data_IF_166911775943
#
_entry.id   IF_166911775943
#
_cell.length_a   1.000
_cell.length_b   1.000
_cell.length_c   1.000
_cell.angle_alpha   90.00
_cell.angle_beta   90.00
_cell.angle_gamma   90.00
#
_symmetry.space_group_name_H-M   'P 1'
#
loop_
_entity.id
_entity.type
_entity.pdbx_description
1 polymer ?
#
# COMPACT_ATOMS: atom_id res chain seq x y z
N UNK A 1 6.00 -7.33 15.75
CA UNK A 1 7.23 -7.20 15.04
C UNK A 1 7.36 -5.87 14.62
N UNK A 2 8.28 -5.19 14.41
CA UNK A 2 8.59 -3.82 14.78
C UNK A 2 8.94 -3.45 13.10
N UNK A 3 8.53 -1.89 12.63
CA UNK A 3 8.48 -1.78 10.94
C UNK A 3 10.29 -1.57 10.59
N UNK A 4 10.89 -0.99 11.50
CA UNK A 4 12.22 -0.77 11.42
C UNK A 4 12.82 -1.97 10.88
N UNK A 5 12.52 -3.23 11.35
CA UNK A 5 13.30 -4.19 11.26
C UNK A 5 13.10 -4.68 10.00
N UNK A 6 12.15 -4.18 8.88
CA UNK A 6 12.39 -4.85 7.86
C UNK A 6 12.04 -3.75 6.78
N UNK A 7 12.62 -2.21 7.14
CA UNK A 7 12.62 -0.90 6.55
C UNK A 7 13.56 -0.94 5.58
N UNK A 8 15.20 -1.70 5.62
CA UNK A 8 15.93 -1.55 4.96
C UNK A 8 15.79 -2.77 3.84
N UNK A 9 15.57 -3.20 2.66
CA UNK A 9 16.22 -4.30 1.84
C UNK A 9 17.43 -5.18 1.92
N UNK A 10 17.30 -6.06 2.91
CA UNK A 10 18.64 -6.66 2.63
C UNK A 10 18.92 -7.73 2.01
N UNK A 11 19.70 -8.17 0.54
CA UNK A 11 19.59 -9.26 0.62
C UNK A 11 18.91 -9.72 -0.89
N UNK A 12 18.85 -10.75 -1.33
CA UNK A 12 18.42 -11.09 -2.46
C UNK A 12 16.41 -11.06 -2.33
N UNK A 13 16.08 -10.50 -3.53
CA UNK A 13 14.54 -10.76 -3.53
C UNK A 13 14.15 -12.00 -3.42
N UNK A 14 12.91 -12.07 -2.67
CA UNK A 14 12.32 -13.59 -1.93
C UNK A 14 10.63 -13.60 -2.50
N UNK A 15 10.95 -13.60 -4.21
CA UNK A 15 9.58 -13.84 -4.50
C UNK A 15 9.39 -14.66 -5.60
N UNK A 16 9.90 -16.01 -5.60
CA UNK A 16 9.61 -16.84 -6.60
C UNK A 16 8.85 -17.67 -5.89
N UNK A 17 7.76 -17.52 -5.96
CA UNK A 17 6.87 -18.45 -5.46
C UNK A 17 6.64 -20.34 -5.59
N UNK A 18 7.08 -20.60 -6.49
CA UNK A 18 7.28 -22.16 -6.85
C UNK A 18 8.41 -22.86 -5.94
N UNK A 19 8.88 -21.93 -4.93
CA UNK A 19 10.23 -22.19 -4.14
C UNK A 19 9.58 -21.72 -2.48
N UNK A 20 8.66 -20.79 -2.57
CA UNK A 20 7.89 -20.58 -1.84
C UNK A 20 6.71 -21.17 -0.99
N UNK A 21 7.06 -22.36 0.06
CA UNK A 21 5.75 -23.00 0.83
C UNK A 21 5.20 -21.81 2.25
N UNK A 22 3.65 -21.70 2.09
CA UNK A 22 3.32 -21.58 2.85
C UNK A 22 3.25 -19.53 3.07
N UNK A 23 3.65 -18.93 2.01
CA UNK A 23 3.22 -17.63 1.98
C UNK A 23 2.12 -16.98 2.42
N UNK A 24 2.20 -16.26 3.65
CA UNK A 24 1.64 -15.40 3.95
C UNK A 24 0.56 -14.84 3.49
N UNK A 25 -1.12 -14.75 3.15
CA UNK A 25 -1.77 -13.72 2.91
C UNK A 25 -1.33 -12.49 3.05
N UNK A 26 -1.60 -11.65 1.77
CA UNK A 26 -1.77 -10.39 1.75
C UNK A 26 -3.13 -9.32 2.82
N UNK A 27 -2.59 -8.30 3.57
CA UNK A 27 -3.79 -7.82 4.41
C UNK A 27 -4.22 -6.54 3.68
N UNK A 28 -3.63 -6.37 2.15
CA UNK A 28 -4.22 -5.32 1.48
C UNK A 28 -5.54 -5.44 0.96
N UNK A 29 -6.56 -4.70 1.52
CA UNK A 29 -7.99 -4.93 1.40
C UNK A 29 -8.55 -5.04 -0.28
N UNK A 30 -7.56 -3.47 -0.50
CA UNK A 30 -8.42 -3.13 -1.97
C UNK A 30 -6.92 -2.00 -2.37
N UNK A 31 -6.70 -1.85 -3.97
CA UNK A 31 -5.98 -1.65 -4.37
C UNK A 31 -6.71 -0.35 -4.93
N UNK A 32 -7.60 -0.31 -5.27
CA UNK A 32 -8.55 0.49 -6.37
C UNK A 32 -9.63 1.04 -4.90
N UNK A 33 -10.17 2.11 -5.29
CA UNK A 33 -11.03 2.85 -4.53
C UNK A 33 -11.68 4.23 -5.21
N UNK A 34 -13.27 4.55 -4.43
CA UNK A 34 -13.49 5.92 -5.05
C UNK A 34 -14.06 5.52 -6.21
N UNK A 35 -14.51 6.19 -7.01
CA UNK A 35 -15.25 6.45 -8.46
C UNK A 35 -14.44 6.37 -9.70
N UNK A 36 -14.95 5.29 -10.68
CA UNK A 36 -14.12 5.33 -11.99
C UNK A 36 -14.44 6.61 -12.82
N UNK A 37 -13.75 7.69 -12.94
CA UNK A 37 -13.91 8.61 -14.28
C UNK A 37 -12.79 8.70 -14.41
N UNK A 38 -13.20 9.73 -15.78
CA UNK A 38 -11.55 10.91 -16.27
C UNK A 38 -12.06 11.68 -15.21
N UNK A 39 -10.68 11.63 -15.25
CA UNK A 39 -10.57 13.13 -14.32
C UNK A 39 -9.21 14.12 -14.82
N UNK A 40 -9.82 15.18 -14.49
CA UNK A 40 -8.65 16.29 -15.20
C UNK A 40 -7.22 16.00 -14.78
N UNK A 41 -7.19 15.84 -13.24
CA UNK A 41 -6.29 15.69 -12.07
C UNK A 41 -5.84 14.57 -11.74
N UNK A 42 -4.28 14.29 -11.82
CA UNK A 42 -3.87 13.57 -11.14
C UNK A 42 -2.62 13.85 -10.13
N UNK A 43 -2.70 12.98 -8.49
CA UNK A 43 -1.82 13.50 -7.61
C UNK A 43 -1.29 11.94 -7.23
N UNK A 44 -0.11 12.07 -7.52
CA UNK A 44 1.24 11.10 -6.53
C UNK A 44 1.43 11.41 -5.59
N UNK A 45 1.69 10.32 -4.60
CA UNK A 45 2.61 9.97 -3.44
C UNK A 45 4.38 9.41 -4.02
N UNK A 46 5.23 10.11 -4.07
CA UNK A 46 6.47 9.84 -4.39
C UNK A 46 6.85 9.25 -3.14
N UNK A 47 8.15 8.42 -3.13
CA UNK A 47 8.68 8.02 -1.81
C UNK A 47 10.28 8.83 -2.55
N UNK A 48 10.63 9.15 -1.49
CA UNK A 48 12.30 10.36 -1.65
C UNK A 48 13.54 8.91 -1.70
N UNK A 49 12.90 7.74 -1.10
CA UNK A 49 13.93 7.13 -0.04
C UNK A 49 13.75 5.76 -0.89
N UNK A 50 14.89 5.03 -0.83
CA UNK A 50 14.47 3.35 -1.36
C UNK A 50 14.67 2.36 -0.19
N UNK A 51 13.03 2.67 0.14
CA UNK A 51 12.75 1.25 1.74
C UNK A 51 12.04 0.15 0.95
N UNK A 52 11.77 -0.95 1.97
CA UNK A 52 10.95 -2.04 1.88
C UNK A 52 9.47 -1.40 2.48
N UNK A 53 8.44 -1.82 2.06
CA UNK A 53 7.16 -0.85 2.93
C UNK A 53 6.32 -2.41 3.47
N UNK A 54 5.96 -2.94 4.46
CA UNK A 54 4.96 -3.36 4.87
C UNK A 54 3.61 -3.65 4.48
N UNK A 55 3.16 -4.81 3.69
CA UNK A 55 1.96 -4.89 3.92
C UNK A 55 0.51 -3.81 4.82
N UNK A 56 1.02 -3.70 6.03
CA UNK A 56 0.17 -3.03 6.86
C UNK A 56 0.66 -1.78 6.94
N UNK A 57 1.75 -1.44 6.81
CA UNK A 57 1.86 0.22 6.71
C UNK A 57 1.19 0.38 5.00
N UNK A 58 1.37 -0.20 4.30
CA UNK A 58 0.30 -0.36 3.50
C UNK A 58 -1.17 0.39 3.51
N UNK A 59 -2.37 -1.01 3.95
CA UNK A 59 -3.14 -1.00 4.44
C UNK A 59 -3.57 0.14 5.26
N UNK A 60 -2.81 0.44 6.19
CA UNK A 60 -2.75 1.47 7.08
C UNK A 60 -3.08 3.26 6.58
N UNK A 61 -1.73 2.93 5.85
CA UNK A 61 -1.66 4.41 4.75
C UNK A 61 -3.49 4.51 3.83
N UNK A 62 -3.54 3.58 3.46
CA UNK A 62 -4.75 3.04 2.54
C UNK A 62 -5.80 3.77 3.27
N UNK A 63 -5.96 3.22 4.40
CA UNK A 63 -7.51 3.50 5.46
C UNK A 63 -7.27 5.04 6.09
N UNK A 64 -6.20 5.55 6.10
CA UNK A 64 -5.96 7.09 6.33
C UNK A 64 -6.52 7.90 5.40
N UNK A 65 -5.67 7.66 4.37
CA UNK A 65 -5.83 8.52 3.35
C UNK A 65 -7.05 8.98 2.41
N UNK A 66 -7.73 7.30 2.18
CA UNK A 66 -9.75 6.95 2.17
C UNK A 66 -10.19 7.44 3.49
N UNK A 67 -9.99 7.38 4.75
CA UNK A 67 -11.07 8.48 5.51
C UNK A 67 -11.23 9.60 5.28
N UNK A 68 -9.48 10.24 4.85
CA UNK A 68 -9.69 11.44 4.74
C UNK A 68 -10.26 12.45 3.55
N UNK A 69 -10.43 11.16 2.52
CA UNK A 69 -10.87 11.88 0.90
C UNK A 69 -12.45 11.76 1.44
N UNK A 70 -12.98 10.75 2.13
CA UNK A 70 -14.47 10.36 2.50
C UNK A 70 -14.93 11.81 2.93
N UNK A 71 -14.25 11.87 3.86
CA UNK A 71 -14.61 13.60 5.15
C UNK A 71 -14.59 14.68 3.81
N UNK A 72 -14.06 14.72 2.83
CA UNK A 72 -13.75 16.30 2.03
C UNK A 72 -14.45 16.11 1.05
N UNK A 73 -15.00 15.04 0.46
CA UNK A 73 -15.29 14.50 -1.07
C UNK A 73 -16.61 13.60 -1.11
N UNK A 74 -17.15 12.92 -0.06
CA UNK A 74 -18.43 11.86 0.55
C UNK A 74 -17.81 10.63 0.11
N UNK A 75 -18.60 9.33 0.31
CA UNK A 75 -18.48 8.38 -0.01
C UNK A 75 -18.22 7.75 -1.65
N UNK A 76 -18.52 9.22 -2.23
CA UNK A 76 -17.93 8.51 -4.00
C UNK A 76 -17.45 9.04 -4.21
N UNK A 77 -16.62 9.90 -3.82
CA UNK A 77 -15.51 10.66 -3.90
C UNK A 77 -15.62 12.12 -4.82
#
# INVERSE_FOLDING_TARGET
>A
MHGANYRVGKGQPFCRKDFIKGNPQIKIAKFQGGKRANYDYCVQLLLNEKVQIRHMAIESCRLSASKKLEQTTGETG
#
